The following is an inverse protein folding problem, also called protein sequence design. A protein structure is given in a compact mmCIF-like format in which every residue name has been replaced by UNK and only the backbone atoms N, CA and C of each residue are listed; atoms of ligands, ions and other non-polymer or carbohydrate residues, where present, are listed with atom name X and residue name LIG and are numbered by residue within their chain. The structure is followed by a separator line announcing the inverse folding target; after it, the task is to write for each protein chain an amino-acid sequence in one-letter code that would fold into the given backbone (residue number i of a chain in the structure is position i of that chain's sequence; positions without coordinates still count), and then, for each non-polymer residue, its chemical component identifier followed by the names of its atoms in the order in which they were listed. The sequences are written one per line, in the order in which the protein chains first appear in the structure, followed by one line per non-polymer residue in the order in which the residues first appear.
data_IF_711498961467
#
_entry.id   IF_711498961467
#
_cell.length_a   1.000
_cell.length_b   1.000
_cell.length_c   1.000
_cell.angle_alpha   90.00
_cell.angle_beta   90.00
_cell.angle_gamma   90.00
#
_symmetry.space_group_name_H-M   'P 1'
#
loop_
_entity.id
_entity.type
_entity.pdbx_description
1 polymer ?
#
# COMPACT_ATOMS: atom_id res chain seq x y z
N UNK A 1 15.49 -9.46 -10.11
CA UNK A 1 13.71 -10.02 -9.55
C UNK A 1 13.20 -10.14 -10.82
N UNK A 2 12.33 -10.92 -10.78
CA UNK A 2 11.18 -11.44 -12.02
C UNK A 2 9.61 -10.08 -12.20
N UNK A 3 9.20 -9.60 -13.01
CA UNK A 3 8.35 -9.39 -12.54
C UNK A 3 7.05 -10.21 -12.82
N UNK A 4 6.04 -10.39 -11.85
CA UNK A 4 4.67 -10.97 -11.91
C UNK A 4 3.94 -10.62 -12.94
N UNK A 5 4.25 -11.15 -14.06
CA UNK A 5 3.17 -11.52 -15.15
C UNK A 5 3.14 -12.49 -14.83
N UNK A 6 1.95 -12.89 -13.88
CA UNK A 6 1.09 -13.48 -13.48
C UNK A 6 -0.30 -13.63 -14.23
N UNK A 7 -0.27 -14.76 -15.27
CA UNK A 7 -1.29 -14.90 -16.03
C UNK A 7 -2.62 -15.09 -14.80
N UNK A 8 -3.92 -15.25 -15.76
CA UNK A 8 -4.83 -15.08 -14.77
C UNK A 8 -5.01 -16.66 -14.00
N UNK A 9 -4.72 -17.57 -14.93
CA UNK A 9 -4.54 -18.95 -14.53
C UNK A 9 -3.62 -18.86 -13.35
N UNK A 10 -2.55 -18.42 -13.11
CA UNK A 10 -1.24 -18.28 -12.60
C UNK A 10 -1.98 -17.43 -11.11
N UNK A 11 -2.61 -16.44 -10.90
CA UNK A 11 -3.99 -16.32 -9.82
C UNK A 11 -4.62 -16.90 -9.30
N UNK A 12 -5.11 -18.28 -9.62
CA UNK A 12 -5.65 -19.39 -8.74
C UNK A 12 -4.31 -19.89 -7.87
N UNK A 13 -4.47 -19.20 -7.00
CA UNK A 13 -3.33 -20.14 -5.34
C UNK A 13 -4.20 -21.46 -5.17
N UNK A 14 -3.74 -22.50 -6.21
CA UNK A 14 -4.38 -24.05 -5.98
C UNK A 14 -3.79 -24.70 -4.85
N UNK A 15 -2.64 -24.23 -4.08
CA UNK A 15 -1.29 -24.44 -3.36
C UNK A 15 -1.50 -23.73 -1.90
N UNK A 16 -2.74 -22.71 -2.07
CA UNK A 16 -3.20 -22.34 -0.89
C UNK A 16 -3.83 -23.86 0.12
N UNK A 17 -4.68 -24.37 -0.08
CA UNK A 17 -5.46 -24.73 1.28
C UNK A 17 -4.61 -26.34 1.27
N UNK A 18 -3.66 -26.53 0.58
CA UNK A 18 -2.12 -27.13 0.65
C UNK A 18 -1.12 -26.74 2.08
N UNK A 19 -0.97 -25.44 1.55
CA UNK A 19 0.03 -24.64 2.24
C UNK A 19 -0.66 -25.23 3.39
N UNK A 20 -1.80 -24.62 3.87
CA UNK A 20 -2.80 -24.10 5.03
C UNK A 20 -2.78 -25.59 5.87
N UNK A 21 -3.04 -27.12 5.25
CA UNK A 21 -2.84 -27.99 5.94
C UNK A 21 -1.22 -28.58 6.28
N UNK A 22 -0.41 -27.95 5.73
CA UNK A 22 0.86 -28.10 6.06
C UNK A 22 1.41 -27.49 7.12
N UNK A 23 1.08 -25.99 7.29
CA UNK A 23 0.73 -25.03 8.26
C UNK A 23 0.21 -25.76 9.81
N UNK A 24 -0.52 -26.58 9.20
CA UNK A 24 -1.40 -26.96 10.42
C UNK A 24 -0.45 -28.02 11.04
N UNK A 25 0.01 -28.80 9.91
CA UNK A 25 0.31 -30.64 10.45
C UNK A 25 2.18 -29.54 10.95
N UNK A 26 2.74 -28.64 10.70
CA UNK A 26 3.36 -28.29 11.15
C UNK A 26 3.11 -27.59 12.32
N UNK A 27 2.15 -27.23 12.84
CA UNK A 27 1.82 -26.80 14.60
C UNK A 27 1.74 -28.31 15.24
N UNK A 28 0.76 -29.42 14.64
CA UNK A 28 0.71 -29.93 15.36
C UNK A 28 2.13 -31.57 15.46
N UNK A 29 3.02 -31.37 14.82
CA UNK A 29 3.88 -31.84 15.03
C UNK A 29 5.22 -31.31 15.40
N UNK A 30 5.08 -30.00 16.08
CA UNK A 30 6.20 -29.18 16.64
C UNK A 30 7.24 -29.16 15.71
N UNK A 31 7.08 -29.16 14.23
CA UNK A 31 8.05 -28.74 13.22
C UNK A 31 8.62 -27.17 13.04
N UNK A 32 7.68 -26.27 13.75
CA UNK A 32 8.09 -24.80 13.90
C UNK A 32 7.80 -24.02 12.73
N UNK A 33 7.69 -24.52 11.27
CA UNK A 33 8.09 -24.05 9.99
C UNK A 33 6.76 -22.66 9.65
N UNK A 34 5.90 -22.71 10.43
CA UNK A 34 4.70 -21.79 10.50
C UNK A 34 4.88 -20.63 11.26
N UNK A 35 5.81 -20.58 12.24
CA UNK A 35 6.72 -19.48 13.03
C UNK A 35 7.53 -18.46 12.31
N UNK A 36 8.42 -19.27 11.04
CA UNK A 36 8.67 -18.55 10.81
C UNK A 36 9.10 -18.07 9.26
N UNK A 37 7.52 -18.02 8.76
CA UNK A 37 6.99 -17.42 7.95
C UNK A 37 6.57 -15.53 8.18
N UNK A 38 7.13 -15.17 7.82
CA UNK A 38 7.35 -13.97 8.10
C UNK A 38 6.66 -12.63 6.47
N UNK A 39 6.58 -13.11 5.74
CA UNK A 39 5.81 -12.49 4.53
C UNK A 39 4.43 -13.66 4.33
N UNK A 40 3.86 -12.85 3.66
CA UNK A 40 2.24 -12.97 3.03
C UNK A 40 1.77 -12.31 1.69
N UNK A 41 1.24 -12.67 0.94
CA UNK A 41 0.36 -11.95 -0.35
C UNK A 41 -1.01 -11.90 -0.21
N UNK A 42 -1.42 -10.73 -0.19
CA UNK A 42 -2.90 -10.59 -0.23
C UNK A 42 -3.38 -10.20 -1.88
N UNK A 43 -4.40 -11.12 -2.67
CA UNK A 43 -4.98 -10.61 -3.77
C UNK A 43 -6.29 -11.11 -3.81
N UNK A 44 -6.84 -9.55 -3.72
CA UNK A 44 -8.27 -9.48 -3.86
C UNK A 44 -9.08 -10.22 -5.20
N UNK A 45 -8.55 -10.25 -5.99
CA UNK A 45 -9.39 -11.08 -7.35
C UNK A 45 -10.09 -11.89 -6.51
N UNK A 46 -8.94 -12.87 -5.65
CA UNK A 46 -9.38 -14.14 -5.11
C UNK A 46 -10.62 -14.18 -4.29
N UNK A 47 -10.83 -13.05 -4.27
CA UNK A 47 -12.28 -12.66 -3.24
C UNK A 47 -13.53 -13.22 -3.56
N UNK A 48 -13.67 -13.36 -4.72
CA UNK A 48 -15.25 -14.13 -5.03
C UNK A 48 -16.10 -12.79 -4.92
N UNK A 49 -15.43 -11.58 -5.39
CA UNK A 49 -16.77 -10.40 -5.18
C UNK A 49 -17.52 -10.44 -6.64
N UNK A 50 -17.40 -11.46 -7.13
CA UNK A 50 -18.36 -11.43 -8.45
C UNK A 50 -19.52 -12.12 -8.23
N UNK A 51 -20.99 -11.78 -8.70
CA UNK A 51 -21.73 -12.03 -8.96
C UNK A 51 -22.03 -13.61 -9.67
N UNK A 52 -21.11 -13.90 -10.15
CA UNK A 52 -21.10 -15.37 -10.81
C UNK A 52 -21.13 -16.70 -9.73
N UNK A 53 -21.57 -17.24 -9.63
CA UNK A 53 -21.95 -18.03 -8.36
C UNK A 53 -21.17 -19.39 -8.57
N UNK A 54 -19.58 -19.30 -9.62
CA UNK A 54 -18.95 -20.29 -9.94
C UNK A 54 -17.65 -20.18 -8.87
N UNK A 55 -17.09 -19.35 -8.24
CA UNK A 55 -15.92 -19.13 -7.03
C UNK A 55 -16.53 -20.14 -6.15
N UNK A 56 -15.79 -21.77 -6.12
CA UNK A 56 -16.91 -22.37 -4.97
C UNK A 56 -15.88 -22.14 -3.74
N UNK A 57 -15.04 -21.56 -3.32
CA UNK A 57 -14.40 -21.67 -1.90
C UNK A 57 -14.15 -19.57 -1.61
N UNK A 58 -14.71 -19.51 0.12
CA UNK A 58 -14.17 -17.86 0.35
C UNK A 58 -12.61 -18.10 0.72
N UNK A 59 -11.93 -17.61 -0.38
CA UNK A 59 -10.70 -17.24 -0.54
C UNK A 59 -10.36 -16.20 0.88
N UNK A 60 -11.31 -15.50 1.40
CA UNK A 60 -10.80 -14.20 2.58
C UNK A 60 -10.69 -15.37 4.31
N UNK A 61 -11.24 -16.68 3.93
CA UNK A 61 -11.17 -17.59 5.42
C UNK A 61 -10.01 -18.31 4.77
N UNK A 62 -9.22 -18.37 3.73
CA UNK A 62 -7.97 -19.24 3.53
C UNK A 62 -7.05 -18.06 4.10
N UNK A 63 -7.22 -17.05 3.61
CA UNK A 63 -6.16 -15.43 3.95
C UNK A 63 -6.16 -15.45 5.73
N UNK A 64 -7.03 -15.57 6.26
CA UNK A 64 -7.27 -15.44 7.60
C UNK A 64 -7.06 -16.26 8.49
N UNK A 65 -6.71 -17.95 7.76
CA UNK A 65 -6.35 -18.65 8.12
C UNK A 65 -5.26 -18.75 8.29
N UNK A 66 -4.54 -18.09 6.91
CA UNK A 66 -3.03 -18.32 7.03
C UNK A 66 -2.77 -16.92 7.94
N UNK A 67 -2.93 -16.36 8.39
CA UNK A 67 -2.82 -15.07 9.29
C UNK A 67 -2.36 -16.25 10.70
N UNK A 68 -3.52 -16.68 10.90
CA UNK A 68 -3.82 -17.66 12.45
C UNK A 68 -3.02 -18.71 12.04
N UNK A 69 -2.11 -19.15 11.42
CA UNK A 69 -1.53 -20.20 11.46
C UNK A 69 -0.17 -19.41 11.50
N UNK A 70 -0.04 -18.04 11.21
CA UNK A 70 1.93 -17.33 10.87
C UNK A 70 2.09 -16.34 11.71
N UNK A 71 1.81 -16.37 12.95
CA UNK A 71 1.48 -14.90 14.13
C UNK A 71 3.15 -14.07 13.64
N UNK A 72 4.16 -14.65 13.27
CA UNK A 72 5.43 -13.85 13.13
C UNK A 72 5.28 -13.33 11.98
N UNK A 73 4.04 -13.18 11.49
CA UNK A 73 4.13 -12.51 9.84
C UNK A 73 4.76 -10.97 10.04
N UNK A 74 5.65 -10.32 9.61
CA UNK A 74 6.08 -8.46 9.66
C UNK A 74 6.01 -8.29 8.31
N UNK A 75 5.48 -8.62 7.57
CA UNK A 75 5.63 -8.23 5.81
C UNK A 75 4.09 -8.70 5.01
N UNK A 76 3.56 -7.34 4.72
CA UNK A 76 2.43 -7.81 3.23
C UNK A 76 2.58 -7.59 2.64
N UNK A 77 2.44 -8.18 1.68
CA UNK A 77 2.49 -7.21 0.19
C UNK A 77 0.50 -7.10 -0.49
N UNK A 78 0.02 -5.92 -0.84
CA UNK A 78 -1.56 -6.37 -1.61
C UNK A 78 -0.96 -5.88 -2.82
N UNK A 79 -1.61 -7.48 -3.66
CA UNK A 79 -1.91 -7.01 -4.87
C UNK A 79 -3.16 -5.59 -5.19
N UNK A 80 -2.35 -4.93 -6.38
CA UNK A 80 -3.17 -3.59 -6.82
C UNK A 80 -3.47 -3.85 -8.33
N UNK A 81 -4.77 -4.70 -8.62
CA UNK A 81 -5.13 -4.73 -9.75
C UNK A 81 -6.18 -3.96 -10.32
N UNK A 82 -6.00 -2.89 -11.15
CA UNK A 82 -6.98 -1.77 -11.77
C UNK A 82 -8.17 -2.38 -11.98
N UNK A 83 -8.34 -3.37 -12.88
CA UNK A 83 -9.60 -4.46 -12.83
C UNK A 83 -10.33 -4.95 -11.80
N UNK A 84 -9.64 -4.98 -10.84
CA UNK A 84 -10.87 -4.95 -9.22
C UNK A 84 -11.56 -4.25 -9.41
N UNK A 85 -11.65 -2.62 -9.82
CA UNK A 85 -12.50 -1.75 -9.57
C UNK A 85 -13.95 -2.49 -10.28
N UNK A 86 -13.95 -3.32 -11.20
CA UNK A 86 -14.65 -3.84 -12.27
C UNK A 86 -15.65 -4.89 -11.27
N UNK A 87 -15.55 -5.22 -10.45
CA UNK A 87 -16.19 -5.59 -9.30
C UNK A 87 -17.02 -5.57 -8.31
N UNK A 88 -15.95 -4.21 -8.21
CA UNK A 88 -16.68 -3.18 -6.65
C UNK A 88 -17.52 -2.30 -7.42
N UNK A 89 -18.40 -2.62 -7.97
CA UNK A 89 -19.28 -1.41 -9.23
C UNK A 89 -20.48 -0.74 -8.14
N UNK A 90 -21.63 -2.08 -7.14
CA UNK A 90 -22.71 -1.92 -6.62
C UNK A 90 -22.24 -1.62 -5.41
N UNK A 91 -23.71 -1.20 -4.92
CA UNK A 91 -23.64 -1.39 -3.11
C UNK A 91 -23.26 -2.59 -2.21
N UNK A 92 -24.17 -3.79 -3.05
CA UNK A 92 -23.51 -4.90 -1.96
C UNK A 92 -22.27 -5.58 -2.29
N UNK A 93 -21.51 -5.44 -3.84
CA UNK A 93 -20.15 -5.47 -3.87
C UNK A 93 -19.37 -4.71 -2.63
N UNK A 94 -19.17 -3.89 -2.94
CA UNK A 94 -18.88 -2.46 -2.42
C UNK A 94 -18.82 -3.38 -0.83
N UNK A 95 -20.08 -3.32 0.24
CA UNK A 95 -20.34 -3.94 1.49
C UNK A 95 -20.17 -5.09 1.71
N UNK A 96 -20.23 -6.09 0.62
CA UNK A 96 -19.28 -7.27 0.76
C UNK A 96 -17.66 -7.18 0.81
N UNK A 97 -16.75 -6.72 0.18
CA UNK A 97 -15.90 -5.82 -0.18
C UNK A 97 -15.44 -5.65 1.94
N UNK A 98 -16.10 -3.96 1.87
CA UNK A 98 -15.70 -3.75 3.50
C UNK A 98 -15.87 -4.50 4.66
N UNK A 99 -16.80 -5.80 4.63
CA UNK A 99 -16.80 -6.59 5.44
C UNK A 99 -15.69 -7.66 5.37
N UNK A 100 -15.24 -8.11 4.51
CA UNK A 100 -14.28 -8.95 4.38
C UNK A 100 -12.58 -8.29 4.36
N UNK A 101 -13.02 -7.20 4.42
CA UNK A 101 -11.15 -6.15 4.97
C UNK A 101 -11.33 -5.72 6.33
N UNK A 102 -12.88 -5.51 7.14
CA UNK A 102 -13.17 -5.64 8.08
C UNK A 102 -12.72 -6.82 9.29
N UNK A 103 -13.07 -8.07 8.51
CA UNK A 103 -12.73 -9.03 9.12
C UNK A 103 -10.83 -9.54 9.26
N UNK A 104 -10.87 -8.96 8.26
CA UNK A 104 -9.15 -9.40 7.71
C UNK A 104 -8.32 -8.19 8.98
N UNK A 105 -8.68 -7.33 9.10
CA UNK A 105 -8.10 -6.12 9.97
C UNK A 105 -8.15 -6.96 11.38
N UNK A 106 -9.55 -7.01 12.11
CA UNK A 106 -9.60 -7.49 13.15
C UNK A 106 -8.75 -8.77 13.22
N UNK A 107 -8.79 -9.99 12.30
CA UNK A 107 -8.13 -11.18 12.27
C UNK A 107 -6.81 -10.43 12.54
N UNK A 108 -5.66 -9.46 11.79
CA UNK A 108 -4.84 -9.06 12.19
C UNK A 108 -4.19 -8.71 13.74
N UNK A 109 -5.23 -7.71 14.12
CA UNK A 109 -5.46 -6.78 15.46
C UNK A 109 -5.43 -8.38 16.97
N UNK A 110 -6.46 -8.92 16.49
CA UNK A 110 -6.69 -10.27 17.68
C UNK A 110 -5.45 -10.98 17.93
N UNK A 111 -4.26 -11.70 16.29
CA UNK A 111 -3.47 -12.41 16.57
C UNK A 111 -2.39 -11.26 17.43
N UNK A 112 -1.83 -10.08 17.01
CA UNK A 112 -1.07 -9.33 17.57
C UNK A 112 -0.13 -9.16 16.48
N UNK A 113 -0.54 -9.14 15.36
CA UNK A 113 0.67 -9.36 13.90
C UNK A 113 1.50 -7.69 13.92
N UNK A 114 2.69 -8.09 14.36
CA UNK A 114 3.69 -6.94 14.13
C UNK A 114 3.92 -6.66 12.73
N UNK A 115 3.05 -6.12 12.14
CA UNK A 115 3.19 -5.83 10.43
C UNK A 115 4.26 -4.77 10.12
N UNK A 116 4.68 -4.62 10.00
CA UNK A 116 6.38 -3.66 10.04
C UNK A 116 6.38 -3.33 8.01
N UNK A 117 6.24 -4.24 7.39
CA UNK A 117 6.57 -3.69 6.39
C UNK A 117 5.36 -3.59 5.10
N UNK A 118 5.03 -3.10 4.58
CA UNK A 118 3.11 -2.92 3.54
C UNK A 118 3.94 -2.92 2.28
N UNK A 119 3.79 -4.14 1.23
CA UNK A 119 3.92 -3.69 -0.34
C UNK A 119 3.27 -3.63 -1.16
N UNK A 120 2.45 -2.38 -1.86
CA UNK A 120 1.64 -2.24 -2.51
C UNK A 120 2.18 -2.09 -4.19
N UNK A 121 1.41 -3.41 -4.53
CA UNK A 121 2.21 -4.40 -5.49
C UNK A 121 1.18 -3.73 -6.91
N UNK A 122 1.79 -3.24 -7.94
CA UNK A 122 1.01 -3.17 -8.99
C UNK A 122 0.85 -4.56 -10.19
N UNK A 123 -0.18 -5.30 -10.26
CA UNK A 123 -0.40 -6.40 -10.93
C UNK A 123 -0.07 -6.57 -12.42
N UNK A 124 0.21 -5.00 -12.77
CA UNK A 124 0.67 -5.17 -14.49
C UNK A 124 0.98 -3.71 -14.27
N UNK A 125 2.21 -3.79 -14.51
CA UNK A 125 3.12 -2.30 -14.85
C UNK A 125 2.63 -1.20 -16.18
N UNK A 126 1.92 -2.22 -17.27
CA UNK A 126 1.06 -1.33 -17.91
C UNK A 126 -0.12 -0.84 -17.69
N UNK A 127 -0.84 -1.44 -16.44
CA UNK A 127 -1.83 -0.22 -15.88
C UNK A 127 -1.34 0.90 -15.18
N UNK A 128 -0.52 1.43 -15.09
CA UNK A 128 0.05 2.90 -14.63
C UNK A 128 -0.99 3.90 -15.07
N UNK A 129 -1.38 3.27 -16.22
CA UNK A 129 -2.64 4.16 -17.05
C UNK A 129 -3.30 5.34 -16.12
N UNK A 130 -3.81 6.83 -16.20
CA UNK A 130 -4.71 8.02 -15.84
C UNK A 130 -6.43 6.69 -15.33
N UNK A 131 -6.25 5.67 -16.37
CA UNK A 131 -7.82 5.20 -16.53
C UNK A 131 -7.88 3.90 -15.56
N UNK A 132 -6.28 3.67 -15.18
CA UNK A 132 -6.74 2.42 -14.13
C UNK A 132 -6.11 3.32 -12.73
N UNK A 133 -5.59 4.23 -12.18
CA UNK A 133 -4.99 4.50 -11.20
C UNK A 133 -6.49 4.92 -10.34
N UNK A 134 -7.13 5.78 -11.61
CA UNK A 134 -8.49 6.60 -11.21
C UNK A 134 -9.61 6.01 -10.41
N UNK A 135 -9.42 4.51 -9.98
CA UNK A 135 -10.63 3.84 -10.02
C UNK A 135 -10.85 3.64 -8.52
N UNK A 136 -10.13 4.09 -7.55
CA UNK A 136 -10.65 4.33 -6.07
C UNK A 136 -11.05 3.13 -5.30
N UNK A 137 -10.97 2.09 -5.75
CA UNK A 137 -11.59 0.89 -5.25
C UNK A 137 -10.77 0.83 -3.88
N UNK A 138 -9.60 1.28 -4.09
CA UNK A 138 -8.81 0.99 -2.73
C UNK A 138 -8.60 1.60 -1.63
N UNK A 139 -9.33 2.04 -1.44
CA UNK A 139 -10.22 3.34 -0.33
C UNK A 139 -11.08 2.20 0.39
N UNK A 140 -11.55 1.35 -0.31
CA UNK A 140 -11.92 0.00 0.94
C UNK A 140 -10.84 -0.76 2.15
N UNK A 141 -9.43 -0.15 1.40
CA UNK A 141 -8.83 -1.07 2.60
C UNK A 141 -8.35 -0.37 3.91
N UNK A 142 -8.78 0.87 3.98
CA UNK A 142 -8.55 2.08 4.82
C UNK A 142 -8.88 1.20 6.15
N UNK A 143 -10.06 -0.33 6.56
CA UNK A 143 -9.86 -0.51 7.78
C UNK A 143 -8.54 -1.57 8.02
N UNK A 144 -8.41 -2.28 6.73
CA UNK A 144 -6.93 -3.14 7.35
C UNK A 144 -6.03 -2.35 7.50
N UNK A 145 -5.95 -1.05 6.73
CA UNK A 145 -4.30 -0.65 6.65
C UNK A 145 -4.31 -0.15 8.44
N UNK A 146 -5.54 1.03 9.00
CA UNK A 146 -5.67 1.59 10.25
C UNK A 146 -5.19 0.33 11.57
N UNK A 147 -4.87 -0.71 11.11
CA UNK A 147 -4.72 -2.45 12.35
C UNK A 147 -3.32 -2.44 11.58
N UNK A 148 -2.22 -1.51 11.47
CA UNK A 148 -0.92 -1.62 10.96
C UNK A 148 -0.36 -1.48 11.85
N UNK A 149 -0.58 -0.87 13.16
CA UNK A 149 -0.34 0.03 13.74
C UNK A 149 1.53 -0.04 14.18
N UNK A 150 2.51 -1.09 13.68
CA UNK A 150 3.37 -0.82 13.94
C UNK A 150 4.61 -1.05 12.35
N UNK A 151 3.56 -0.01 11.75
CA UNK A 151 3.85 -0.22 10.09
C UNK A 151 5.47 0.64 10.43
N UNK A 152 6.45 0.16 9.74
CA UNK A 152 7.45 1.29 9.37
C UNK A 152 8.17 1.31 7.81
N UNK A 153 7.85 0.59 7.05
CA UNK A 153 8.10 0.97 5.57
C UNK A 153 6.68 0.91 4.74
N UNK A 154 6.58 1.80 4.34
CA UNK A 154 5.93 1.06 2.87
C UNK A 154 6.72 1.11 1.50
N UNK A 155 6.24 0.63 0.65
CA UNK A 155 7.18 0.13 -0.64
C UNK A 155 5.55 0.66 -1.60
N UNK A 156 5.92 1.56 -2.35
CA UNK A 156 5.30 1.53 -3.95
C UNK A 156 5.75 0.83 -5.20
N UNK A 157 5.18 -0.29 -5.59
CA UNK A 157 6.07 -1.39 -6.38
C UNK A 157 5.03 -0.72 -7.62
N UNK A 158 5.28 -0.15 -8.53
CA UNK A 158 4.27 -0.10 -9.99
C UNK A 158 3.52 0.76 -9.66
N UNK A 159 2.73 0.95 -8.93
CA UNK A 159 1.47 1.29 -8.35
C UNK A 159 1.34 2.99 -8.01
N UNK A 160 -0.23 3.34 -7.88
CA UNK A 160 -0.19 4.70 -7.70
C UNK A 160 -1.84 4.26 -6.42
N UNK A 161 -1.73 4.42 -5.44
CA UNK A 161 -2.57 4.44 -4.69
C UNK A 161 -3.73 5.50 -4.57
N UNK A 162 -4.79 5.42 -4.45
CA UNK A 162 -5.81 6.41 -3.93
C UNK A 162 -5.40 7.20 -2.80
N UNK A 163 -5.71 8.58 -3.30
CA UNK A 163 -5.43 9.66 -1.99
C UNK A 163 -5.69 9.46 -0.51
N UNK A 164 -6.87 8.62 -0.63
CA UNK A 164 -7.22 7.95 0.88
C UNK A 164 -6.68 6.65 1.60
N UNK A 165 -5.87 6.06 0.90
CA UNK A 165 -4.73 4.69 1.39
C UNK A 165 -3.76 5.41 1.97
N UNK A 166 -2.97 6.47 1.03
CA UNK A 166 -1.74 7.52 1.04
C UNK A 166 -2.38 8.39 2.76
N UNK A 167 -3.61 9.38 2.76
CA UNK A 167 -3.78 9.77 4.20
C UNK A 167 -4.20 8.70 5.15
N UNK A 168 -4.88 7.61 5.01
CA UNK A 168 -4.95 6.33 6.25
C UNK A 168 -3.91 6.28 6.55
N UNK A 169 -2.51 5.72 5.50
CA UNK A 169 -1.38 5.47 6.55
C UNK A 169 -0.26 6.63 6.93
N UNK A 170 -0.60 8.24 6.36
CA UNK A 170 -0.10 9.24 6.99
C UNK A 170 -0.79 9.43 8.44
N UNK A 171 -1.76 8.51 8.90
CA UNK A 171 -2.07 8.69 10.63
C UNK A 171 -1.04 7.48 11.16
N UNK A 172 -0.17 6.83 10.61
CA UNK A 172 0.82 5.80 11.10
C UNK A 172 2.22 6.44 11.53
N UNK A 173 2.29 6.71 13.00
CA UNK A 173 3.09 7.52 13.61
C UNK A 173 4.61 6.88 13.48
N UNK A 174 4.17 5.52 13.29
CA UNK A 174 5.72 4.41 13.05
C UNK A 174 6.37 4.61 11.61
N UNK A 175 5.19 5.10 10.63
CA UNK A 175 6.09 4.98 9.49
C UNK A 175 7.04 6.24 9.09
N UNK A 176 8.32 5.73 9.26
CA UNK A 176 9.54 6.18 8.79
C UNK A 176 10.35 5.93 7.51
N UNK A 177 9.88 5.01 6.66
CA UNK A 177 10.68 4.93 5.29
C UNK A 177 9.45 4.45 4.18
N UNK A 178 9.75 4.99 2.96
CA UNK A 178 9.14 4.64 2.09
C UNK A 178 9.95 4.67 1.11
N UNK A 179 9.92 3.20 0.05
CA UNK A 179 10.38 2.69 -1.29
C UNK A 179 9.49 2.93 -1.96
N UNK A 180 10.01 3.35 -3.40
CA UNK A 180 9.58 3.72 -4.66
C UNK A 180 10.34 2.95 -5.83
N UNK A 181 9.24 1.82 -6.42
CA UNK A 181 9.94 1.01 -6.99
C UNK A 181 9.21 1.44 -8.66
N UNK A 182 10.00 1.69 -9.28
CA UNK A 182 9.25 1.54 -10.71
C UNK A 182 7.75 2.33 -10.51
N UNK A 183 7.88 3.12 -9.74
CA UNK A 183 6.94 4.23 -9.42
C UNK A 183 6.43 5.42 -9.60
N UNK A 184 7.19 5.74 -10.89
CA UNK A 184 7.08 7.09 -12.08
C UNK A 184 5.73 7.05 -12.79
N UNK A 185 4.33 7.07 -12.31
CA UNK A 185 2.86 7.43 -12.56
C UNK A 185 2.53 8.84 -12.95
N UNK A 186 1.54 9.26 -13.79
CA UNK A 186 0.75 10.73 -13.85
C UNK A 186 -0.04 10.61 -14.26
N UNK A 187 -0.90 11.46 -13.17
CA UNK A 187 -2.68 10.92 -13.61
C UNK A 187 -3.49 12.18 -14.22
N UNK A 188 -4.09 12.64 -15.26
CA UNK A 188 -4.45 14.52 -15.18
C UNK A 188 -5.60 15.00 -14.10
N UNK A 189 -5.38 15.83 -13.62
CA UNK A 189 -6.18 16.34 -12.91
C UNK A 189 -7.18 17.07 -13.29
N UNK A 190 -8.30 16.07 -13.43
CA UNK A 190 -10.31 16.53 -13.84
C UNK A 190 -10.34 17.76 -12.60
N UNK A 191 -9.96 18.35 -12.77
CA UNK A 191 -10.21 19.70 -12.58
C UNK A 191 -12.01 19.93 -12.76
N UNK A 192 -12.59 19.71 -11.72
CA UNK A 192 -14.35 20.56 -11.65
C UNK A 192 -14.50 22.01 -12.35
N UNK A 193 -14.72 21.86 -13.40
CA UNK A 193 -15.62 23.29 -13.62
C UNK A 193 -14.51 24.47 -13.92
N UNK A 194 -13.69 24.35 -14.42
CA UNK A 194 -12.59 25.45 -15.06
C UNK A 194 -12.25 25.20 -16.72
N UNK A 195 -12.98 26.10 -17.60
CA UNK A 195 -12.66 26.46 -18.99
C UNK A 195 -11.02 27.26 -18.56
N UNK A 196 -9.94 26.82 -19.32
CA UNK A 196 -8.90 27.32 -19.38
C UNK A 196 -7.55 27.11 -19.06
N UNK A 197 -7.59 25.74 -18.34
CA UNK A 197 -6.27 25.16 -17.80
C UNK A 197 -5.68 23.61 -18.49
N UNK A 198 -4.61 23.78 -19.86
CA UNK A 198 -3.92 22.36 -20.40
C UNK A 198 -3.46 21.98 -19.46
N UNK A 199 -3.44 20.87 -19.07
CA UNK A 199 -2.01 19.73 -18.50
C UNK A 199 -1.76 20.38 -16.94
N UNK A 200 -2.88 20.17 -16.16
CA UNK A 200 -2.41 19.66 -14.49
C UNK A 200 -2.23 18.28 -14.77
N UNK A 201 -1.27 18.18 -14.26
CA UNK A 201 -1.32 16.63 -14.22
C UNK A 201 -0.22 16.29 -12.79
N UNK A 202 -0.62 15.52 -12.01
CA UNK A 202 0.02 15.31 -10.71
C UNK A 202 0.82 13.83 -10.70
N UNK A 203 1.93 13.71 -9.85
CA UNK A 203 2.92 12.28 -10.31
C UNK A 203 2.91 12.03 -8.89
N UNK A 204 3.34 10.30 -8.61
CA UNK A 204 3.19 9.63 -7.31
C UNK A 204 3.63 10.49 -6.46
N UNK A 205 4.43 11.33 -6.45
CA UNK A 205 4.96 12.16 -5.33
C UNK A 205 4.21 13.33 -5.25
N UNK A 206 3.38 14.19 -5.69
CA UNK A 206 2.30 14.68 -5.46
C UNK A 206 1.09 14.41 -4.75
N UNK A 207 0.92 13.13 -5.09
CA UNK A 207 0.00 12.06 -4.46
C UNK A 207 0.22 11.89 -3.36
N UNK A 208 1.21 11.89 -2.85
CA UNK A 208 1.56 11.61 -1.03
C UNK A 208 1.18 12.69 -0.50
N UNK A 209 0.81 13.00 0.46
CA UNK A 209 0.18 13.83 0.91
C UNK A 209 1.55 14.16 2.29
N UNK A 210 1.65 15.69 2.31
CA UNK A 210 2.94 16.30 2.77
C UNK A 210 2.87 15.78 4.33
N UNK A 211 1.67 15.94 5.26
CA UNK A 211 1.92 15.24 6.26
C UNK A 211 3.19 13.38 6.55
N UNK A 212 2.75 12.89 5.49
CA UNK A 212 3.77 11.44 5.16
C UNK A 212 4.74 11.98 5.18
N UNK A 213 4.93 12.80 3.61
CA UNK A 213 6.37 13.06 3.57
C UNK A 213 7.11 13.73 5.01
N UNK A 214 6.12 14.32 5.80
CA UNK A 214 7.29 15.28 7.56
C UNK A 214 7.39 14.30 7.75
N UNK A 215 6.79 12.57 8.18
CA UNK A 215 7.24 12.08 9.14
C UNK A 215 8.27 11.06 8.38
N UNK A 216 8.75 10.89 7.10
CA UNK A 216 9.37 9.70 6.19
C UNK A 216 10.48 10.45 6.82
N UNK A 217 11.56 9.03 6.97
CA UNK A 217 13.13 9.42 7.31
C UNK A 217 14.05 9.10 6.34
N UNK A 218 13.23 8.27 5.79
CA UNK A 218 14.30 7.74 4.74
C UNK A 218 13.59 6.97 3.41
N UNK A 219 14.26 7.67 2.02
CA UNK A 219 13.28 7.25 0.56
C UNK A 219 14.27 6.71 0.27
N UNK A 220 13.92 5.39 -0.64
CA UNK A 220 14.48 4.37 -1.22
C UNK A 220 14.16 4.50 -2.91
N UNK A 221 14.87 4.86 -3.77
CA UNK A 221 14.30 4.95 -5.42
C UNK A 221 14.96 3.94 -6.15
N UNK A 222 13.86 3.30 -6.66
CA UNK A 222 14.12 2.15 -7.77
C UNK A 222 13.53 2.76 -9.26
N UNK A 223 14.11 3.67 -9.77
CA UNK A 223 13.82 4.03 -10.87
C UNK A 223 14.96 3.62 -12.05
N UNK A 224 14.11 3.22 -13.18
CA UNK A 224 14.74 3.15 -14.49
C UNK A 224 15.14 4.28 -15.04
N UNK A 225 16.84 4.56 -14.94
CA UNK A 225 17.26 5.85 -14.81
C UNK A 225 17.28 6.23 -16.63
N UNK A 226 17.22 5.29 -17.51
CA UNK A 226 17.11 5.15 -19.04
C UNK A 226 15.32 6.22 -19.47
N UNK A 227 14.36 6.41 -18.18
CA UNK A 227 13.41 7.18 -18.67
C UNK A 227 13.42 8.88 -17.96
N UNK A 228 14.68 8.88 -17.57
CA UNK A 228 15.14 10.49 -16.82
C UNK A 228 14.82 11.72 -17.98
N UNK A 229 14.94 11.04 -19.33
CA UNK A 229 14.49 12.31 -20.54
C UNK A 229 13.42 12.42 -20.40
N UNK A 230 12.47 12.00 -20.24
CA UNK A 230 10.80 12.08 -19.99
C UNK A 230 10.16 13.32 -19.19
N UNK A 231 9.25 14.32 -19.39
CA UNK A 231 8.89 15.13 -18.36
C UNK A 231 7.95 14.30 -17.24
N UNK A 232 7.64 13.57 -17.34
CA UNK A 232 7.20 12.77 -16.14
C UNK A 232 8.09 12.65 -15.40
N UNK A 233 9.06 11.93 -15.54
CA UNK A 233 10.45 11.53 -14.79
C UNK A 233 11.27 13.25 -14.13
N UNK A 234 11.29 13.99 -15.23
CA UNK A 234 11.65 15.35 -14.40
C UNK A 234 10.90 15.98 -13.46
N UNK A 235 9.58 16.31 -13.74
CA UNK A 235 8.44 16.62 -13.28
C UNK A 235 8.08 15.89 -11.73
N UNK A 236 8.50 14.20 -11.50
CA UNK A 236 8.59 13.72 -10.68
C UNK A 236 9.79 13.64 -9.54
N UNK A 237 11.51 14.25 -10.34
CA UNK A 237 12.42 14.39 -9.62
C UNK A 237 12.13 16.36 -9.06
N UNK A 238 11.86 17.08 -9.70
CA UNK A 238 11.69 18.39 -9.03
C UNK A 238 10.38 18.04 -7.65
N UNK A 239 9.28 17.40 -7.90
CA UNK A 239 8.60 17.59 -6.86
C UNK A 239 9.39 17.02 -5.54
N UNK A 240 9.94 15.86 -6.11
CA UNK A 240 10.49 14.97 -4.96
C UNK A 240 11.42 16.07 -4.60
N UNK A 241 12.39 16.45 -4.45
CA UNK A 241 13.10 18.05 -4.38
C UNK A 241 12.33 19.12 -3.36
N UNK A 242 11.77 19.38 -3.75
CA UNK A 242 10.73 20.12 -3.04
C UNK A 242 9.95 19.89 -1.91
N UNK A 243 9.33 17.99 -1.72
CA UNK A 243 8.69 17.65 -0.78
C UNK A 243 10.16 17.60 0.69
N UNK A 244 11.76 16.85 -0.04
CA UNK A 244 12.81 16.53 0.74
C UNK A 244 13.32 18.09 1.46
N UNK A 245 13.28 19.27 0.64
CA UNK A 245 13.46 20.27 0.74
C UNK A 245 12.24 21.15 2.04
N UNK A 246 11.04 21.12 2.04
CA UNK A 246 10.58 20.90 3.38
C UNK A 246 10.40 20.25 4.53
N UNK A 247 10.96 18.80 4.02
CA UNK A 247 11.55 17.90 5.54
C UNK A 247 12.68 18.89 5.37
N UNK A 248 13.57 19.00 5.05
CA UNK A 248 14.85 19.75 5.79
C UNK A 248 14.46 20.90 6.41
N UNK A 249 13.95 22.23 5.72
CA UNK A 249 13.43 23.32 6.32
C UNK A 249 12.87 23.43 7.95
N UNK A 250 11.38 21.66 7.92
CA UNK A 250 11.66 22.20 9.34
C UNK A 250 12.16 21.25 10.18
N UNK A 251 13.06 20.63 9.77
CA UNK A 251 14.23 19.96 11.23
C UNK A 251 15.39 21.33 11.24
N UNK A 252 15.26 22.65 10.14
CA UNK A 252 16.05 22.95 10.90
C UNK A 252 15.50 24.73 11.88
N UNK A 253 13.71 24.64 11.20
CA UNK A 253 12.79 25.43 12.00
C UNK A 253 12.94 24.85 13.22
N UNK A 254 12.79 22.88 13.54
CA UNK A 254 12.91 22.65 15.14
C UNK A 254 14.31 22.66 15.42
N UNK A 255 15.56 23.01 15.05
CA UNK A 255 16.57 23.07 15.52
C UNK A 255 16.97 24.11 16.00
N UNK A 256 16.73 25.52 15.08
CA UNK A 256 16.76 26.94 15.32
C UNK A 256 15.33 27.38 16.51
N UNK A 257 14.30 26.61 16.80
CA UNK A 257 13.20 27.08 17.46
C UNK A 257 14.07 26.30 18.83
N UNK A 258 14.83 25.14 19.02
CA UNK A 258 15.54 24.56 20.30
C UNK A 258 16.69 25.69 20.55
N UNK A 259 16.79 26.17 20.01
CA UNK A 259 17.97 27.45 20.19
C UNK A 259 17.60 28.74 20.75
N UNK A 260 16.67 29.25 20.16
CA UNK A 260 15.86 30.45 20.71
C UNK A 260 15.31 29.97 22.02
N UNK A 261 14.56 28.76 22.59
CA UNK A 261 13.75 28.71 23.60
C UNK A 261 15.17 28.19 25.02
N UNK A 262 16.07 27.74 24.53
CA UNK A 262 17.17 27.49 25.67
C UNK A 262 18.34 28.60 25.80
N UNK A 263 17.91 29.57 24.60
CA UNK A 263 18.69 30.94 25.00
C UNK A 263 18.10 31.94 25.97
N UNK A 264 16.56 32.15 25.64
CA UNK A 264 15.86 32.80 26.49
C UNK A 264 15.60 31.64 27.74
N UNK A 265 16.38 31.98 28.75
CA UNK A 265 16.01 31.61 30.00
C UNK A 265 14.74 32.75 30.90
N UNK A 266 13.58 32.31 30.40
CA UNK A 266 12.65 33.04 30.96
C UNK A 266 12.65 32.57 32.47
N UNK A 267 13.92 32.77 33.16
CA UNK A 267 13.44 33.26 34.96
C UNK A 267 13.44 34.37 35.12
N UNK A 268 12.25 34.67 35.00
CA UNK A 268 11.66 35.52 36.15
C UNK A 268 9.46 35.93 35.72
#
# INVERSE_FOLDING_TARGET
MQLLNLTDQQRSYPLRPKLINLLNESRHRSLFFHSRVRHLVIDFKTFGITEKPKLKKDDTSDVMKLLQLCPSTEQLDIIYDASFASFVTNERSRQLFSTRIASLAQCIHENNHQIRRLDLVGYNPFQRCPCCAGKCWDGYLSPLLKCLSSLHTLVLQHVLPSREVLETLATHSCLERIVLYRSIVTIPLKRLGQTDCTQQRMTTISHIPDCLWKQVKTIEIYEDIEDVTHWPAQRYMLELVEHSIIAFAEIEDKMWGITQADFIGERS
#
